data_IF_244732106551
#
_entry.id   IF_244732106551
#
_cell.length_a   1.000
_cell.length_b   1.000
_cell.length_c   1.000
_cell.angle_alpha   90.00
_cell.angle_beta   90.00
_cell.angle_gamma   90.00
#
_symmetry.space_group_name_H-M   'P 1'
#
loop_
_entity.id
_entity.type
_entity.pdbx_description
1 polymer ?
#
# COMPACT_ATOMS: atom_id res chain seq x y z
N UNK A 1 -6.76 -33.14 -13.90
CA UNK A 1 -5.58 -32.69 -12.76
C UNK A 1 -5.37 -33.30 -11.55
N UNK A 2 -3.70 -33.86 -11.75
CA UNK A 2 -3.47 -35.24 -10.87
C UNK A 2 -2.47 -33.53 -9.83
N UNK A 3 -2.66 -33.64 -8.37
CA UNK A 3 -1.78 -33.04 -7.51
C UNK A 3 -1.07 -34.64 -6.21
N UNK A 4 -0.20 -33.96 -6.60
CA UNK A 4 1.15 -35.38 -5.85
C UNK A 4 1.04 -34.76 -4.61
N UNK A 5 0.96 -33.43 -3.95
CA UNK A 5 1.59 -32.89 -3.00
C UNK A 5 2.89 -32.13 -3.67
N UNK A 6 3.37 -31.89 -4.53
CA UNK A 6 4.76 -31.15 -4.84
C UNK A 6 4.31 -30.54 -6.56
N UNK A 7 3.39 -31.11 -7.29
CA UNK A 7 3.45 -30.67 -8.23
C UNK A 7 2.04 -30.80 -8.78
N UNK A 8 1.77 -30.03 -9.55
CA UNK A 8 0.20 -29.87 -10.77
C UNK A 8 0.00 -30.20 -11.40
N UNK A 9 -0.18 -31.24 -12.27
CA UNK A 9 -0.28 -31.59 -13.74
C UNK A 9 -1.62 -31.52 -14.56
N UNK A 10 -1.20 -30.98 -15.70
CA UNK A 10 -2.52 -30.49 -16.29
C UNK A 10 -2.79 -31.44 -17.51
N UNK A 11 -4.08 -31.29 -18.07
CA UNK A 11 -4.34 -32.65 -19.33
C UNK A 11 -3.30 -31.87 -20.51
N UNK A 12 -2.88 -30.68 -20.48
CA UNK A 12 -2.05 -30.09 -21.58
C UNK A 12 -0.72 -30.43 -21.19
N UNK A 13 -0.12 -31.36 -20.30
CA UNK A 13 0.87 -31.77 -20.16
C UNK A 13 2.02 -30.82 -19.37
N UNK A 14 1.44 -29.69 -19.32
CA UNK A 14 1.98 -28.36 -18.17
C UNK A 14 1.68 -29.12 -16.84
N UNK A 15 2.70 -28.52 -16.47
CA UNK A 15 3.26 -28.67 -15.05
C UNK A 15 3.52 -27.56 -14.22
N UNK A 16 3.10 -27.66 -12.88
CA UNK A 16 3.52 -26.31 -12.18
C UNK A 16 3.68 -27.13 -10.37
N UNK A 17 5.05 -26.30 -9.77
CA UNK A 17 5.31 -26.48 -8.51
C UNK A 17 4.34 -26.58 -7.65
N UNK A 18 3.40 -27.03 -6.56
CA UNK A 18 2.93 -26.68 -5.52
C UNK A 18 2.19 -25.71 -4.97
N UNK A 19 1.72 -24.32 -4.60
CA UNK A 19 1.69 -23.44 -3.94
C UNK A 19 2.32 -23.89 -2.30
N UNK A 20 2.56 -24.45 -1.70
CA UNK A 20 3.05 -25.07 -0.41
C UNK A 20 4.51 -23.83 0.04
N UNK A 21 4.03 -23.23 0.91
CA UNK A 21 5.24 -22.42 1.38
C UNK A 21 5.08 -20.99 0.43
N UNK A 22 3.96 -20.97 -0.75
CA UNK A 22 4.35 -19.85 -1.45
C UNK A 22 3.33 -18.31 -1.22
N UNK A 23 3.81 -17.64 -1.34
CA UNK A 23 2.97 -16.55 -0.94
C UNK A 23 1.85 -16.16 -1.82
N UNK A 24 0.93 -15.95 -1.70
CA UNK A 24 -0.04 -15.77 -2.90
C UNK A 24 -0.86 -14.46 -2.37
N UNK A 25 0.01 -13.35 -3.32
CA UNK A 25 -0.40 -12.44 -3.12
C UNK A 25 -1.83 -11.44 -3.78
N UNK A 26 -1.76 -12.18 -4.44
CA UNK A 26 -3.75 -12.03 -4.82
C UNK A 26 -4.31 -12.66 -3.92
N UNK A 27 -4.43 -13.65 -3.38
CA UNK A 27 -5.23 -13.49 -1.94
C UNK A 27 -5.09 -13.04 -0.84
N UNK A 28 -3.85 -12.44 -0.71
CA UNK A 28 -3.63 -11.13 0.26
C UNK A 28 -4.02 -9.80 0.21
N UNK A 29 -4.23 -9.35 -1.38
CA UNK A 29 -4.28 -8.08 -1.54
C UNK A 29 -5.69 -7.58 -2.35
N UNK A 30 -6.20 -6.99 -1.91
CA UNK A 30 -7.58 -6.38 -3.01
C UNK A 30 -7.37 -5.60 -3.70
N UNK A 31 -8.01 -5.87 -5.24
CA UNK A 31 -7.31 -5.23 -6.35
C UNK A 31 -8.16 -3.82 -6.11
N UNK A 32 -9.21 -3.85 -5.29
CA UNK A 32 -10.15 -2.48 -4.61
C UNK A 32 -9.27 -1.79 -4.23
N UNK A 33 -8.87 -1.87 -3.26
CA UNK A 33 -7.30 -1.47 -1.88
C UNK A 33 -6.70 -0.85 -3.37
N UNK A 34 -5.93 -1.52 -3.73
CA UNK A 34 -4.60 -1.30 -4.44
C UNK A 34 -5.14 -0.31 -6.04
N UNK A 35 -5.92 -0.31 -6.20
CA UNK A 35 -6.25 0.38 -7.57
C UNK A 35 -7.09 2.05 -6.60
N UNK A 36 -7.30 2.01 -5.39
CA UNK A 36 -7.59 3.30 -5.11
C UNK A 36 -6.50 3.68 -4.91
N UNK A 37 -5.33 2.74 -3.61
CA UNK A 37 -4.57 3.34 -2.92
C UNK A 37 -3.40 3.72 -4.86
N UNK A 38 -2.95 3.15 -5.60
CA UNK A 38 -2.57 3.87 -7.11
C UNK A 38 -3.13 5.68 -7.33
N UNK A 39 -4.79 5.78 -7.50
CA UNK A 39 -5.29 6.69 -7.63
C UNK A 39 -4.62 7.79 -6.56
N UNK A 40 -4.59 7.72 -5.54
CA UNK A 40 -3.91 8.45 -4.31
C UNK A 40 -2.79 8.80 -4.83
N UNK A 41 -1.74 8.00 -4.87
CA UNK A 41 0.06 8.11 -5.43
C UNK A 41 -0.10 9.09 -6.51
N UNK A 42 -0.74 8.28 -7.55
CA UNK A 42 -1.01 9.41 -8.89
C UNK A 42 -1.24 11.22 -8.52
N UNK A 43 -2.24 11.24 -7.82
CA UNK A 43 -2.80 12.17 -7.42
C UNK A 43 -1.68 13.28 -6.52
N UNK A 44 -0.77 12.90 -5.66
CA UNK A 44 -0.24 12.87 -4.83
C UNK A 44 1.46 13.18 -4.93
N UNK A 45 1.80 12.74 -6.95
CA UNK A 45 3.09 12.52 -7.30
C UNK A 45 3.02 14.18 -7.97
N UNK A 46 1.95 14.93 -8.26
CA UNK A 46 1.85 16.31 -8.84
C UNK A 46 2.44 17.07 -7.77
N UNK A 47 3.26 17.86 -7.87
CA UNK A 47 3.75 18.62 -6.43
C UNK A 47 2.73 19.94 -6.72
N UNK A 48 3.00 21.10 -5.55
CA UNK A 48 2.75 22.02 -5.71
C UNK A 48 2.78 23.81 -6.96
N UNK A 49 3.98 23.04 -7.01
CA UNK A 49 4.47 23.98 -8.26
C UNK A 49 4.15 23.27 -10.01
N UNK A 50 3.47 22.26 -9.71
CA UNK A 50 3.23 21.67 -10.70
C UNK A 50 4.59 20.32 -11.46
N UNK A 51 5.38 20.67 -10.84
CA UNK A 51 6.44 19.52 -10.70
C UNK A 51 5.43 18.06 -10.70
N UNK A 52 6.27 17.37 -11.91
CA UNK A 52 5.45 15.36 -12.02
C UNK A 52 6.77 14.49 -11.20
N UNK A 53 6.45 14.33 -9.99
CA UNK A 53 7.63 12.90 -9.55
C UNK A 53 7.73 12.06 -10.10
N UNK A 54 8.54 11.13 -10.34
CA UNK A 54 8.34 9.46 -10.45
C UNK A 54 7.80 9.09 -9.59
N UNK A 55 7.20 7.98 -9.64
CA UNK A 55 6.37 7.43 -8.64
C UNK A 55 6.96 6.29 -7.78
N UNK A 56 7.78 6.32 -7.94
CA UNK A 56 8.92 5.43 -7.04
C UNK A 56 9.92 6.45 -5.95
N UNK A 57 9.51 8.15 -6.57
CA UNK A 57 10.53 8.98 -5.43
C UNK A 57 10.81 8.50 -4.30
N UNK A 58 9.23 7.79 -3.46
CA UNK A 58 9.34 7.65 -2.05
C UNK A 58 10.09 7.01 -1.70
N UNK A 59 10.52 6.08 -2.31
CA UNK A 59 11.73 4.55 -2.30
C UNK A 59 12.82 5.63 -2.08
N UNK A 60 13.70 6.79 -2.45
CA UNK A 60 14.58 7.40 -2.33
C UNK A 60 14.84 7.72 -0.82
N UNK A 61 14.06 7.40 -0.23
CA UNK A 61 13.78 7.41 1.50
C UNK A 61 13.56 8.75 1.85
N UNK A 62 12.78 8.37 3.42
CA UNK A 62 12.10 9.70 3.98
C UNK A 62 12.41 9.10 5.65
N UNK A 63 12.83 10.60 6.23
CA UNK A 63 13.29 10.12 8.12
C UNK A 63 11.78 9.53 8.84
N UNK A 64 12.49 8.10 9.37
CA UNK A 64 11.30 7.23 10.01
C UNK A 64 10.29 8.34 10.90
N UNK A 65 11.04 9.28 11.64
CA UNK A 65 10.26 10.26 12.69
C UNK A 65 9.35 11.05 11.74
N UNK A 66 9.77 11.69 10.65
CA UNK A 66 8.89 12.04 9.68
C UNK A 66 7.90 11.19 9.26
N UNK A 67 7.87 10.09 8.92
CA UNK A 67 7.07 8.88 8.62
C UNK A 67 5.72 8.66 10.18
N UNK A 68 5.86 8.62 11.13
CA UNK A 68 5.46 8.45 12.32
C UNK A 68 5.12 9.65 12.58
N UNK A 69 5.52 10.45 12.51
CA UNK A 69 4.78 12.14 12.65
C UNK A 69 3.38 12.10 11.30
N UNK A 70 3.21 11.93 10.16
CA UNK A 70 2.98 11.98 9.35
C UNK A 70 1.68 10.72 9.75
N UNK A 71 1.85 9.52 9.77
CA UNK A 71 1.09 8.64 10.60
C UNK A 71 -0.08 8.66 11.40
N UNK A 72 0.56 9.66 12.51
CA UNK A 72 -0.11 9.52 13.81
C UNK A 72 -1.22 11.25 13.06
N UNK A 73 -1.11 11.54 11.89
CA UNK A 73 -2.30 12.72 11.54
C UNK A 73 -2.80 12.21 11.25
N UNK A 74 -3.24 11.08 10.28
CA UNK A 74 -3.57 10.39 9.38
C UNK A 74 -4.41 9.61 9.93
N UNK A 75 -3.73 8.72 11.06
CA UNK A 75 -4.71 8.04 11.96
C UNK A 75 -5.25 8.85 12.70
N UNK A 76 -5.51 10.32 13.05
CA UNK A 76 -6.24 11.30 14.24
C UNK A 76 -7.31 11.79 13.11
N UNK A 77 -6.84 11.91 11.95
CA UNK A 77 -8.04 12.56 10.69
C UNK A 77 -8.94 11.17 10.65
N UNK A 78 -8.63 9.85 10.22
CA UNK A 78 -9.70 8.80 10.25
C UNK A 78 -10.13 8.62 11.35
N UNK A 79 -9.53 8.21 12.41
CA UNK A 79 -10.55 8.13 13.40
C UNK A 79 -11.62 9.29 13.74
N UNK A 80 -11.37 10.72 13.39
CA UNK A 80 -12.21 11.62 13.72
C UNK A 80 -13.28 11.48 12.32
N UNK A 81 -13.34 10.92 10.86
CA UNK A 81 -13.65 10.62 9.87
C UNK A 81 -14.70 9.50 10.38
N UNK A 82 -14.09 8.53 11.37
CA UNK A 82 -15.18 7.28 11.79
C UNK A 82 -15.88 7.57 12.68
N UNK A 83 -15.58 8.44 13.39
CA UNK A 83 -16.73 8.88 14.23
C UNK A 83 -17.92 10.29 14.06
N UNK A 84 -17.05 10.64 12.88
CA UNK A 84 -18.19 12.28 12.78
C UNK A 84 -19.06 11.70 11.06
N UNK A 85 -18.44 10.85 9.94
CA UNK A 85 -18.69 10.81 8.87
C UNK A 85 -17.94 11.60 7.76
N UNK A 86 -17.78 13.05 8.11
CA UNK A 86 -17.08 13.90 7.92
C UNK A 86 -16.71 15.08 8.28
N UNK A 87 -15.12 15.07 8.38
CA UNK A 87 -14.98 16.68 8.94
C UNK A 87 -14.07 17.44 8.27
N UNK A 88 -14.77 19.13 8.09
CA UNK A 88 -14.02 19.89 6.92
C UNK A 88 -12.78 20.35 7.71
N UNK A 89 -12.63 20.20 8.74
CA UNK A 89 -11.09 20.59 9.08
C UNK A 89 -10.03 19.82 9.31
N UNK A 90 -10.02 18.57 8.91
CA UNK A 90 -9.24 17.47 9.12
C UNK A 90 -8.49 17.62 7.38
N UNK A 91 -7.44 17.17 7.42
CA UNK A 91 -6.15 17.35 6.23
C UNK A 91 -6.48 16.88 4.96
N UNK A 92 -7.41 15.20 5.43
CA UNK A 92 -8.62 14.33 4.53
C UNK A 92 -9.61 14.57 4.95
N UNK A 93 -10.54 14.63 3.85
CA UNK A 93 -11.85 14.80 4.04
C UNK A 93 -13.08 13.94 4.14
N UNK A 94 -12.19 12.74 3.09
CA UNK A 94 -12.58 11.65 2.68
C UNK A 94 -12.06 10.28 3.57
N UNK A 95 -12.66 9.20 3.84
CA UNK A 95 -11.85 8.06 4.96
C UNK A 95 -11.13 7.61 3.92
N UNK A 96 -11.52 7.51 2.51
CA UNK A 96 -10.35 6.22 1.34
C UNK A 96 -8.81 7.14 1.23
N UNK A 97 -9.26 8.86 1.86
CA UNK A 97 -7.74 9.28 1.40
C UNK A 97 -7.07 9.18 2.59
N UNK A 98 -7.79 9.34 3.82
CA UNK A 98 -6.94 9.20 5.21
C UNK A 98 -6.32 7.85 5.48
N UNK A 99 -7.03 7.02 4.46
CA UNK A 99 -6.90 5.42 4.86
C UNK A 99 -5.41 5.21 3.89
N UNK A 100 -5.43 5.70 2.99
CA UNK A 100 -4.41 5.69 1.84
C UNK A 100 -2.83 6.67 2.09
N UNK A 101 -3.24 7.68 2.97
CA UNK A 101 -2.07 8.08 3.30
C UNK A 101 -1.78 7.74 4.73
N UNK A 102 -2.33 7.09 5.52
CA UNK A 102 -1.83 6.00 6.66
C UNK A 102 -1.08 5.05 6.05
N UNK A 103 -1.90 4.37 4.67
CA UNK A 103 -0.73 3.31 3.96
C UNK A 103 0.55 3.45 3.45
N UNK A 104 0.40 4.99 2.92
CA UNK A 104 1.44 5.47 2.63
C UNK A 104 2.54 5.46 3.60
N UNK A 105 2.19 6.22 4.45
CA UNK A 105 3.70 5.92 5.69
C UNK A 105 3.71 4.90 6.76
N UNK A 106 3.30 3.54 6.43
CA UNK A 106 3.11 2.33 6.77
C UNK A 106 3.88 1.54 5.63
N UNK A 107 3.78 2.07 4.47
CA UNK A 107 5.05 1.64 3.65
C UNK A 107 5.79 1.61 3.50
N UNK A 108 5.87 3.17 3.62
CA UNK A 108 7.31 4.23 3.56
C UNK A 108 8.22 3.97 4.73
N UNK A 109 7.70 3.41 5.89
CA UNK A 109 8.56 3.12 7.33
C UNK A 109 8.97 1.89 6.83
N UNK A 110 8.27 1.20 6.19
CA UNK A 110 8.46 -0.74 6.09
C UNK A 110 9.62 -0.50 5.66
N UNK A 111 9.60 0.13 4.24
CA UNK A 111 10.79 0.02 3.25
C UNK A 111 11.87 0.76 3.56
N UNK A 112 11.97 1.41 4.52
CA UNK A 112 13.25 2.25 5.58
C UNK A 112 13.76 1.15 6.29
N UNK A 113 12.54 0.44 7.13
CA UNK A 113 13.52 -0.48 7.64
C UNK A 113 13.61 -1.87 7.07
N UNK A 114 13.23 -2.16 6.04
CA UNK A 114 14.11 -3.35 4.99
C UNK A 114 15.26 -3.08 4.61
N UNK A 115 15.35 -2.01 3.86
CA UNK A 115 16.28 -1.27 3.02
C UNK A 115 17.13 -1.12 4.24
N UNK A 116 17.57 -1.01 5.34
CA UNK A 116 18.58 -0.74 6.17
C UNK A 116 18.93 -2.22 6.67
N UNK A 117 18.55 -3.26 6.82
CA UNK A 117 18.57 -4.31 6.91
C UNK A 117 19.39 -5.36 6.02
N UNK A 118 19.69 -4.93 4.51
CA UNK A 118 20.03 -5.52 3.62
C UNK A 118 22.01 -4.90 3.00
#
# INVERSE_FOLDING_TARGET
MDDDGVKRTWDTGATRDTAEEKYDYEGFLSPLVINRFGEYMHKHRLQSDGTLRDSDNWQKGIPKDVYMKSMFRHFMDLWDLHRNGTDDKATERFTEEALCALLFNVMGYLHEHLSRKS
#
